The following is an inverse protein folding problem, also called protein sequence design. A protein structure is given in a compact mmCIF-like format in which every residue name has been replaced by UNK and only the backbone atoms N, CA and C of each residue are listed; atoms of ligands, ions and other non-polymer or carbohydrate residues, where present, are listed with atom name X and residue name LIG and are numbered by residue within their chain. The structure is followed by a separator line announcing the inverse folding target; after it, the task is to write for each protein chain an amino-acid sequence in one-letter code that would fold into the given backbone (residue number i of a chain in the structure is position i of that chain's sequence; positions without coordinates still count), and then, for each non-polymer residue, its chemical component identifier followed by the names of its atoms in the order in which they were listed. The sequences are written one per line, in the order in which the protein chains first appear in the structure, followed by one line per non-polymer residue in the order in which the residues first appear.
data_IF_468036037136
#
_entry.id   IF_468036037136
#
_cell.length_a   1.000
_cell.length_b   1.000
_cell.length_c   1.000
_cell.angle_alpha   90.00
_cell.angle_beta   90.00
_cell.angle_gamma   90.00
#
_symmetry.space_group_name_H-M   'P 1'
#
loop_
_entity.id
_entity.type
_entity.pdbx_description
1 polymer ?
#
# COMPACT_ATOMS: atom_id res chain seq x y z
N UNK A 1 -19.31 11.92 7.33
CA UNK A 1 -18.07 11.12 6.33
C UNK A 1 -18.41 11.70 4.81
N UNK A 2 -17.26 11.72 4.47
CA UNK A 2 -17.16 12.30 2.79
C UNK A 2 -16.73 10.80 1.50
N UNK A 3 -18.02 10.03 1.22
CA UNK A 3 -17.15 9.30 0.54
C UNK A 3 -16.98 9.47 -0.42
N UNK A 4 -15.98 9.30 -1.66
CA UNK A 4 -14.77 9.08 -2.62
C UNK A 4 -15.06 7.56 -3.31
N UNK A 5 -15.02 7.65 -4.67
CA UNK A 5 -14.50 6.45 -5.52
C UNK A 5 -12.97 7.10 -5.72
N UNK A 6 -12.10 6.22 -5.46
CA UNK A 6 -10.53 6.59 -6.11
C UNK A 6 -10.02 5.10 -7.64
N UNK A 7 -10.05 5.80 -8.34
CA UNK A 7 -10.38 5.09 -9.62
C UNK A 7 -8.60 4.46 -9.94
N UNK A 8 -8.11 3.17 -9.44
CA UNK A 8 -6.61 3.29 -9.82
C UNK A 8 -6.89 1.82 -11.05
N UNK A 9 -5.70 2.36 -11.70
CA UNK A 9 -5.35 1.07 -12.60
C UNK A 9 -4.30 0.11 -11.80
N UNK A 10 -4.43 -0.34 -11.76
CA UNK A 10 -3.11 -1.47 -11.12
C UNK A 10 -2.31 -2.65 -12.50
N UNK A 11 -1.21 -2.50 -12.96
CA UNK A 11 -0.77 -3.28 -13.45
C UNK A 11 0.01 -4.54 -12.38
N UNK A 12 0.06 -5.44 -13.15
CA UNK A 12 0.41 -7.32 -12.83
C UNK A 12 0.80 -8.07 -13.84
N UNK A 13 1.39 -9.06 -13.59
CA UNK A 13 2.14 -9.84 -14.58
C UNK A 13 1.04 -10.67 -15.32
N UNK A 14 0.78 -11.27 -14.38
CA UNK A 14 -0.19 -12.66 -14.49
C UNK A 14 -1.76 -12.25 -13.58
N UNK A 15 -2.46 -13.15 -13.93
CA UNK A 15 -3.67 -13.01 -13.12
C UNK A 15 -3.98 -13.55 -11.58
N UNK A 16 -3.30 -14.40 -11.22
CA UNK A 16 -2.86 -14.87 -10.04
C UNK A 16 -2.34 -13.23 -9.18
N UNK A 17 -1.20 -13.21 -9.75
CA UNK A 17 -0.79 -11.54 -9.07
C UNK A 17 -1.43 -10.39 -9.34
N UNK A 18 -2.26 -10.44 -9.91
CA UNK A 18 -3.16 -9.78 -9.61
C UNK A 18 -4.50 -9.61 -8.67
N UNK A 19 -5.14 -11.11 -8.60
CA UNK A 19 -5.67 -11.17 -7.38
C UNK A 19 -5.32 -11.25 -6.19
N UNK A 20 -3.61 -10.81 -5.86
CA UNK A 20 -2.91 -10.79 -4.93
C UNK A 20 -3.13 -9.75 -4.56
N UNK A 21 -2.14 -8.56 -5.69
CA UNK A 21 -2.38 -7.31 -5.26
C UNK A 21 -3.73 -6.73 -4.95
N UNK A 22 -4.78 -7.25 -5.36
CA UNK A 22 -6.26 -6.50 -5.06
C UNK A 22 -6.83 -6.85 -3.77
N UNK A 23 -6.57 -8.03 -3.52
CA UNK A 23 -6.43 -8.93 -2.00
C UNK A 23 -5.74 -8.00 -1.19
N UNK A 24 -4.54 -7.41 -1.40
CA UNK A 24 -3.52 -7.00 -0.29
C UNK A 24 -4.20 -5.29 -0.19
N UNK A 25 -4.40 -4.39 -1.18
CA UNK A 25 -5.14 -3.16 -0.79
C UNK A 25 -6.31 -3.52 -0.02
N UNK A 26 -6.98 -4.66 -0.55
CA UNK A 26 -8.58 -4.19 0.37
C UNK A 26 -8.80 -4.46 1.89
N UNK A 27 -7.27 -5.14 1.86
CA UNK A 27 -6.81 -5.58 3.13
C UNK A 27 -6.21 -4.60 3.93
N UNK A 28 -5.33 -3.39 3.10
CA UNK A 28 -5.25 -2.46 3.79
C UNK A 28 -6.18 -1.49 4.19
N UNK A 29 -7.05 -1.23 2.85
CA UNK A 29 -8.43 -0.25 3.52
C UNK A 29 -9.19 -1.02 4.50
N UNK A 30 -9.18 -2.37 5.06
CA UNK A 30 -10.50 -2.60 5.97
C UNK A 30 -9.69 -2.37 6.93
N UNK A 31 -8.10 -2.60 7.61
CA UNK A 31 -7.67 -2.64 8.83
C UNK A 31 -6.59 -1.53 9.04
N UNK A 32 -6.61 -0.53 8.23
CA UNK A 32 -5.89 0.44 8.29
C UNK A 32 -6.51 1.78 8.54
N UNK A 33 -7.70 1.78 7.27
CA UNK A 33 -8.71 3.06 6.79
C UNK A 33 -7.91 4.39 6.40
N UNK A 34 -8.71 4.93 5.84
CA UNK A 34 -7.90 6.01 5.41
C UNK A 34 -7.00 6.89 6.17
N UNK A 35 -7.60 6.81 7.27
CA UNK A 35 -6.00 7.29 8.23
C UNK A 35 -4.64 6.50 8.49
N UNK A 36 -4.94 5.48 8.82
CA UNK A 36 -3.74 4.57 8.57
C UNK A 36 -3.03 4.51 7.44
N UNK A 37 -3.79 4.87 6.51
CA UNK A 37 -2.93 4.68 5.32
C UNK A 37 -2.20 5.69 4.80
N UNK A 38 -2.79 7.05 5.18
CA UNK A 38 -1.73 8.45 5.07
C UNK A 38 -0.99 8.26 6.24
N UNK A 39 -0.85 7.90 7.92
CA UNK A 39 0.29 7.79 8.35
C UNK A 39 1.27 6.77 8.09
N UNK A 40 0.83 5.74 7.48
CA UNK A 40 1.95 4.93 6.82
C UNK A 40 2.74 5.59 5.82
N UNK A 41 2.45 6.22 4.72
CA UNK A 41 2.41 7.07 3.42
C UNK A 41 3.14 7.73 4.24
N UNK A 42 3.40 8.95 5.40
CA UNK A 42 4.15 9.98 5.55
C UNK A 42 5.29 9.53 6.02
N UNK A 43 5.41 7.92 7.27
CA UNK A 43 6.31 7.54 7.61
C UNK A 43 7.06 7.69 7.01
N UNK A 44 6.86 6.12 6.04
CA UNK A 44 7.61 6.06 4.89
C UNK A 44 8.29 6.65 3.83
N UNK A 45 7.75 8.24 3.64
CA UNK A 45 8.41 9.48 3.28
C UNK A 45 9.56 10.35 3.94
N UNK A 46 8.77 10.45 5.15
CA UNK A 46 9.45 11.17 6.26
C UNK A 46 10.50 10.82 7.02
N UNK A 47 10.87 9.32 7.05
CA UNK A 47 11.85 8.38 8.32
C UNK A 47 12.51 7.49 7.03
N UNK A 48 13.76 7.90 7.17
CA UNK A 48 15.03 7.27 5.91
C UNK A 48 15.17 5.92 7.26
N UNK A 49 15.07 5.67 8.54
CA UNK A 49 15.15 4.39 8.73
C UNK A 49 14.15 3.30 8.55
N UNK A 50 12.96 3.68 8.36
CA UNK A 50 11.55 2.99 7.35
C UNK A 50 11.79 2.45 7.10
N UNK A 51 12.18 3.77 5.79
CA UNK A 51 12.09 3.37 4.52
C UNK A 51 13.44 2.51 4.01
N UNK A 52 14.23 2.31 4.44
CA UNK A 52 15.73 1.46 3.92
C UNK A 52 14.89 0.03 5.17
N UNK A 53 14.46 0.14 6.23
CA UNK A 53 14.06 -1.10 6.67
C UNK A 53 12.88 -1.90 5.60
N UNK A 54 11.98 -1.24 5.40
CA UNK A 54 11.22 -1.70 4.54
C UNK A 54 11.85 -1.95 3.44
N UNK A 55 12.47 -1.40 2.17
CA UNK A 55 13.32 -1.44 1.46
C UNK A 55 14.11 -3.08 1.51
N UNK A 56 14.53 -3.42 2.47
CA UNK A 56 15.10 -4.38 2.90
C UNK A 56 14.69 -5.98 2.84
N UNK A 57 13.44 -5.53 3.68
CA UNK A 57 12.94 -6.34 3.76
C UNK A 57 11.59 -6.82 2.69
N UNK A 58 11.15 -6.15 1.36
CA UNK A 58 10.82 -6.49 0.45
C UNK A 58 11.90 -6.50 -0.64
N UNK A 59 12.86 -6.77 -0.21
CA UNK A 59 14.38 -7.11 -1.51
C UNK A 59 14.26 -6.40 -2.85
N UNK A 60 13.54 -4.81 -2.16
CA UNK A 60 13.47 -3.85 -3.39
C UNK A 60 14.81 -2.61 -3.12
N UNK A 61 15.55 -2.04 -4.08
CA UNK A 61 16.69 -1.18 -4.03
C UNK A 61 15.96 -0.09 -3.85
#
# INVERSE_FOLDING_TARGET
MKEFKLNITLTANDEQEARQVKGAFETMIKNFKAEGIIKMEKIFKTDAFIRNMVKMKLKVK
#
